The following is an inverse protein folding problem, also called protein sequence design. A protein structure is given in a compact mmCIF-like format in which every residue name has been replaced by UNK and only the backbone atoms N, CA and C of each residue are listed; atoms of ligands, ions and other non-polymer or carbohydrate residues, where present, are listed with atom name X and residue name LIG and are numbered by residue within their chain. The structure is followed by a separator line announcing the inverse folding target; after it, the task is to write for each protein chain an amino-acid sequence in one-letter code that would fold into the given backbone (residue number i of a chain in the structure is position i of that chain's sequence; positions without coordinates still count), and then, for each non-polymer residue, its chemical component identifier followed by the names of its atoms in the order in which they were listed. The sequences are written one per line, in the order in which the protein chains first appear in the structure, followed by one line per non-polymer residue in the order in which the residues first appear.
data_IF_957303656547
#
_entry.id   IF_957303656547
#
_cell.length_a   1.000
_cell.length_b   1.000
_cell.length_c   1.000
_cell.angle_alpha   90.00
_cell.angle_beta   90.00
_cell.angle_gamma   90.00
#
_symmetry.space_group_name_H-M   'P 1'
#
loop_
_entity.id
_entity.type
_entity.pdbx_description
1 polymer ?
#
# COMPACT_ATOMS: atom_id res chain seq x y z
N UNK A 1 17.57 -8.61 -5.51
CA UNK A 1 15.64 -6.96 -5.78
C UNK A 1 14.92 -8.88 -5.73
N UNK A 2 15.06 -9.55 -5.98
CA UNK A 2 13.85 -10.60 -5.71
C UNK A 2 13.20 -10.57 -4.35
N UNK A 3 13.93 -11.08 -3.31
CA UNK A 3 13.50 -11.36 -1.99
C UNK A 3 12.54 -10.57 -1.12
N UNK A 4 12.45 -8.98 -2.10
CA UNK A 4 10.87 -8.14 -1.12
C UNK A 4 9.67 -8.45 -1.89
N UNK A 5 10.09 -9.18 -3.15
CA UNK A 5 8.47 -9.77 -3.79
C UNK A 5 8.00 -10.69 -2.99
N UNK A 6 8.55 -11.96 -2.81
CA UNK A 6 8.44 -12.99 -2.11
C UNK A 6 8.04 -12.83 -0.71
N UNK A 7 8.17 -11.90 0.08
CA UNK A 7 7.71 -11.48 1.40
C UNK A 7 5.92 -10.58 1.13
N UNK A 8 6.27 -9.73 0.26
CA UNK A 8 5.19 -9.27 -0.03
C UNK A 8 3.39 -10.39 -0.25
N UNK A 9 4.32 -11.14 -1.12
CA UNK A 9 3.22 -12.09 -1.32
C UNK A 9 2.69 -13.10 -0.35
N UNK A 10 3.31 -13.56 0.83
CA UNK A 10 3.56 -14.16 1.85
C UNK A 10 3.01 -13.39 2.59
N UNK A 11 2.87 -11.89 2.94
CA UNK A 11 2.35 -10.84 3.91
C UNK A 11 0.61 -10.69 3.09
N UNK A 12 0.31 -10.70 1.93
CA UNK A 12 -0.82 -10.92 1.37
C UNK A 12 -1.29 -12.26 2.19
N UNK A 13 -1.23 -13.31 1.89
CA UNK A 13 -1.92 -14.63 2.28
C UNK A 13 -2.10 -15.07 3.98
N UNK A 14 -1.18 -14.42 4.88
CA UNK A 14 -1.17 -14.02 6.15
C UNK A 14 -2.49 -13.03 6.26
N UNK A 15 -2.54 -11.69 5.86
CA UNK A 15 -3.45 -11.14 5.83
C UNK A 15 -4.75 -11.54 5.66
N UNK A 16 -4.84 -12.49 4.40
CA UNK A 16 -6.30 -13.15 4.08
C UNK A 16 -6.56 -14.50 5.30
N UNK A 17 -5.59 -14.84 5.87
CA UNK A 17 -5.86 -15.79 6.79
C UNK A 17 -6.22 -15.23 8.43
N UNK A 18 -6.15 -13.38 8.62
CA UNK A 18 -6.70 -13.30 10.08
C UNK A 18 -7.43 -13.29 10.28
N UNK A 19 -8.23 -13.81 11.61
CA UNK A 19 -9.39 -14.00 12.16
C UNK A 19 -10.39 -12.42 11.09
N UNK A 20 -11.62 -12.81 11.09
CA UNK A 20 -12.28 -10.77 10.83
C UNK A 20 -12.71 -10.46 12.02
N UNK A 21 -11.88 -10.26 12.76
CA UNK A 21 -12.14 -10.34 13.96
C UNK A 21 -12.27 -7.87 13.57
N UNK A 22 -12.93 -7.18 13.72
CA UNK A 22 -12.83 -5.81 13.25
C UNK A 22 -12.29 -4.92 14.41
N UNK A 23 -11.63 -5.15 15.12
CA UNK A 23 -11.11 -4.57 16.24
C UNK A 23 -9.14 -4.98 15.57
N UNK A 24 -9.14 -6.14 14.89
CA UNK A 24 -7.98 -6.55 14.44
C UNK A 24 -7.84 -6.03 13.43
N UNK A 25 -8.50 -5.55 12.40
CA UNK A 25 -8.82 -5.38 11.45
C UNK A 25 -8.98 -4.16 11.03
N UNK A 26 -8.86 -2.99 11.92
CA UNK A 26 -9.29 -1.91 11.83
C UNK A 26 -7.10 -1.25 12.87
N UNK A 27 -6.71 -2.10 13.29
CA UNK A 27 -5.35 -2.24 14.00
C UNK A 27 -4.41 -1.50 12.90
N UNK A 28 -3.66 -0.53 13.22
CA UNK A 28 -2.78 0.49 12.11
C UNK A 28 -1.84 -0.17 11.72
N UNK A 29 -1.08 -1.33 11.64
CA UNK A 29 -0.09 -2.39 11.40
C UNK A 29 -0.81 -3.52 10.57
N UNK A 30 -1.89 -3.84 10.52
CA UNK A 30 -2.83 -4.32 9.92
C UNK A 30 -3.10 -3.49 8.31
N UNK A 31 -3.79 -2.39 9.03
CA UNK A 31 -3.90 -1.05 7.76
C UNK A 31 -2.91 -1.24 7.00
N UNK A 32 -1.47 -0.82 7.30
CA UNK A 32 -0.47 -0.51 6.82
C UNK A 32 0.16 -1.56 5.82
N UNK A 33 0.02 -2.89 6.39
CA UNK A 33 0.35 -4.16 5.87
C UNK A 33 -0.51 -4.40 4.29
N UNK A 34 -2.07 -3.97 4.65
CA UNK A 34 -3.19 -4.07 3.41
C UNK A 34 -2.52 -2.99 2.75
N UNK A 35 -2.41 -1.41 2.77
CA UNK A 35 -1.77 -0.47 1.81
C UNK A 35 -0.49 -1.26 1.10
N UNK A 36 0.26 -1.70 1.87
CA UNK A 36 1.95 -2.17 1.18
C UNK A 36 1.53 -3.19 0.11
N UNK A 37 0.57 -4.10 0.24
CA UNK A 37 -0.23 -5.61 -0.29
C UNK A 37 -0.92 -4.85 -1.53
N UNK A 38 -1.82 -3.77 -1.66
CA UNK A 38 -2.33 -3.06 -2.60
C UNK A 38 -1.24 -2.43 -3.07
N UNK A 39 -0.35 -1.79 -3.00
CA UNK A 39 0.69 -1.02 -3.59
C UNK A 39 1.22 -1.99 -4.29
N UNK A 40 1.81 -3.05 -4.15
CA UNK A 40 2.58 -4.37 -4.49
C UNK A 40 2.01 -4.97 -5.79
N UNK A 41 0.29 -5.15 -5.85
CA UNK A 41 -0.37 -5.75 -6.55
C UNK A 41 -0.91 -4.60 -7.56
N UNK A 42 -0.57 -3.50 -7.25
CA UNK A 42 -1.12 -2.18 -8.71
C UNK A 42 -1.93 -2.10 -7.98
N UNK A 43 -3.11 -2.50 -6.95
CA UNK A 43 -4.53 -2.08 -6.77
C UNK A 43 -4.36 -0.44 -6.62
N UNK A 44 -4.39 0.27 -6.91
CA UNK A 44 -4.12 1.91 -6.11
C UNK A 44 -4.91 1.64 -5.50
N UNK A 45 -6.28 1.80 -6.13
CA UNK A 45 -7.46 2.04 -5.70
C UNK A 45 -7.85 1.81 -4.14
N UNK A 46 -7.52 0.90 -4.34
CA UNK A 46 -7.63 0.21 -2.39
C UNK A 46 -6.59 0.50 -1.38
N UNK A 47 -5.41 1.04 -2.03
CA UNK A 47 -4.21 1.94 -1.80
C UNK A 47 -5.15 3.25 -0.73
N UNK A 48 -5.28 4.17 -1.72
CA UNK A 48 -6.41 5.41 -1.45
C UNK A 48 -7.54 5.32 -0.90
N UNK A 49 -7.89 4.10 -0.73
CA UNK A 49 -9.34 3.99 0.03
C UNK A 49 -8.50 3.71 1.48
N UNK A 50 -7.95 2.96 1.96
CA UNK A 50 -6.90 2.65 3.51
C UNK A 50 -6.69 3.62 3.66
N UNK A 51 -6.20 4.88 2.86
CA UNK A 51 -4.92 5.82 3.41
C UNK A 51 -6.15 7.18 3.50
N UNK A 52 -6.79 7.07 3.25
CA UNK A 52 -8.12 8.15 3.38
C UNK A 52 -9.10 8.09 4.33
N UNK A 53 -9.40 6.59 4.30
CA UNK A 53 -10.67 6.51 5.40
C UNK A 53 -9.98 6.19 6.69
N UNK A 54 -9.11 6.31 7.05
CA UNK A 54 -8.02 5.81 8.51
C UNK A 54 -7.16 6.66 8.46
N UNK A 55 -7.13 7.41 10.11
CA UNK A 55 -5.74 7.83 10.69
C UNK A 55 -4.88 7.00 11.37
N UNK A 56 -3.71 7.50 11.02
CA UNK A 56 -2.50 6.97 10.92
C UNK A 56 -1.95 7.60 12.13
N UNK A 57 -0.89 7.15 13.32
CA UNK A 57 0.40 7.57 13.97
C UNK A 57 1.28 8.49 13.06
N UNK A 58 1.64 9.48 13.72
CA UNK A 58 3.22 10.47 12.66
C UNK A 58 4.39 9.48 12.66
N UNK A 59 4.70 8.78 13.23
CA UNK A 59 5.32 7.47 12.84
C UNK A 59 5.44 7.24 11.68
N UNK A 60 4.24 6.07 11.33
CA UNK A 60 4.03 5.61 9.70
C UNK A 60 3.68 6.98 8.66
N UNK A 61 3.14 8.23 8.94
CA UNK A 61 2.85 8.89 7.96
C UNK A 61 3.91 8.93 7.05
N UNK A 62 6.07 8.74 6.87
CA UNK A 62 6.67 9.04 6.11
C UNK A 62 6.96 7.91 5.09
N UNK A 63 6.21 7.29 5.60
CA UNK A 63 6.29 5.45 5.03
C UNK A 63 5.08 5.41 3.72
N UNK A 64 4.00 6.01 4.54
CA UNK A 64 2.38 5.58 3.81
C UNK A 64 2.31 6.98 2.71
N UNK A 65 2.96 8.48 3.09
CA UNK A 65 2.94 8.93 1.85
C UNK A 65 4.15 8.85 0.85
N UNK A 66 4.88 7.98 1.03
CA UNK A 66 5.76 7.62 0.06
C UNK A 66 5.31 6.65 -0.80
N UNK A 67 4.40 6.27 -0.41
CA UNK A 67 4.14 4.87 -1.16
C UNK A 67 2.11 5.57 -2.13
N UNK A 68 2.01 6.72 -1.89
CA UNK A 68 0.96 7.83 -2.21
C UNK A 68 1.22 8.12 -3.02
N UNK A 69 2.21 9.09 -3.32
CA UNK A 69 3.25 9.96 -4.07
C UNK A 69 3.45 8.66 -5.05
N UNK A 70 4.54 7.67 -4.96
CA UNK A 70 4.78 6.88 -5.64
C UNK A 70 3.68 5.70 -6.82
N UNK A 71 2.73 5.56 -6.09
CA UNK A 71 1.48 4.95 -6.64
C UNK A 71 0.81 6.47 -7.81
N UNK A 72 0.72 7.37 -7.60
CA UNK A 72 0.42 8.08 -8.45
C UNK A 72 0.97 8.71 -9.79
N UNK A 73 2.46 8.62 -9.29
CA UNK A 73 3.83 8.54 -10.13
C UNK A 73 3.48 7.45 -10.97
N UNK A 74 3.25 6.32 -11.02
CA UNK A 74 2.84 5.65 -11.69
C UNK A 74 2.17 5.21 -12.07
N UNK A 75 0.65 6.17 -12.18
CA UNK A 75 -0.70 5.75 -12.88
C UNK A 75 -0.24 6.87 -13.66
N UNK A 76 0.17 7.89 -13.18
CA UNK A 76 0.24 9.50 -14.45
C UNK A 76 1.75 8.72 -15.29
N UNK A 77 2.39 7.78 -15.23
CA UNK A 77 3.48 7.60 -16.84
C UNK A 77 2.83 6.59 -17.12
N UNK A 78 1.58 5.60 -16.33
CA UNK A 78 0.99 5.05 -17.46
C UNK A 78 0.32 5.49 -18.56
N UNK A 79 -0.18 6.36 -17.79
CA UNK A 79 -1.15 7.48 -18.40
C UNK A 79 -0.99 7.99 -19.57
N UNK A 80 0.47 8.65 -19.26
CA UNK A 80 1.16 8.80 -20.28
C UNK A 80 2.28 8.06 -21.12
N UNK A 81 1.95 7.07 -21.32
CA UNK A 81 2.69 5.97 -21.89
C UNK A 81 4.15 6.19 -22.23
N UNK A 82 4.82 6.88 -21.11
CA UNK A 82 6.44 7.03 -21.30
C UNK A 82 6.96 7.48 -19.76
N UNK A 83 7.99 7.43 -19.55
CA UNK A 83 8.65 8.00 -17.82
C UNK A 83 8.13 9.23 -17.56
N UNK A 84 7.97 9.43 -16.30
CA UNK A 84 8.23 10.91 -16.25
C UNK A 84 8.91 11.28 -16.00
N UNK A 85 9.42 12.49 -16.27
CA UNK A 85 10.50 12.89 -16.12
C UNK A 85 11.09 13.53 -14.60
N UNK A 86 11.96 13.72 -14.06
CA UNK A 86 12.78 14.70 -13.28
C UNK A 86 12.69 15.39 -13.31
N UNK A 87 11.66 16.81 -12.78
CA UNK A 87 11.51 18.26 -12.76
C UNK A 87 12.34 18.47 -11.68
#
# INVERSE_FOLDING_TARGET
VLQQAGSVERLGRFLWSLPQCARLQRHESVLKAKAIVAFHRCNFKQLYQILESNTFSPQNHPKLQALWLKAHYIEAERLRGRALGAV
#
